data_IF_158164520416
#
_entry.id   IF_158164520416
#
_cell.length_a   1.000
_cell.length_b   1.000
_cell.length_c   1.000
_cell.angle_alpha   90.00
_cell.angle_beta   90.00
_cell.angle_gamma   90.00
#
_symmetry.space_group_name_H-M   'P 1'
#
loop_
_entity.id
_entity.type
_entity.pdbx_description
1 polymer ?
#
# COMPACT_ATOMS: atom_id res chain seq x y z
N UNK A 1 13.95 3.90 -3.93
CA UNK A 1 12.80 3.95 -2.17
C UNK A 1 12.54 2.13 -2.42
N UNK A 2 12.22 2.41 -1.16
CA UNK A 2 11.91 0.88 -1.01
C UNK A 2 10.40 0.30 -1.85
N UNK A 3 10.55 -1.01 -1.90
CA UNK A 3 9.13 -1.57 -2.57
C UNK A 3 8.39 -2.72 -1.96
N UNK A 4 7.00 -2.78 -1.70
CA UNK A 4 6.42 -3.56 -0.94
C UNK A 4 5.25 -4.37 -1.92
N UNK A 5 4.77 -5.82 -1.82
CA UNK A 5 4.09 -6.46 -2.73
C UNK A 5 2.71 -6.18 -1.56
N UNK A 6 1.43 -5.94 -2.15
CA UNK A 6 0.53 -5.44 -1.37
C UNK A 6 -0.32 -7.37 -1.13
N UNK A 7 -0.43 -7.65 0.27
CA UNK A 7 -0.82 -9.29 0.23
C UNK A 7 -2.05 -9.84 -0.13
N UNK A 8 -2.49 -9.01 -0.17
CA UNK A 8 -4.78 -8.95 -0.22
C UNK A 8 -5.11 -8.45 -1.38
N UNK A 9 -6.31 -8.52 -1.98
CA UNK A 9 -6.84 -7.58 -2.81
C UNK A 9 -7.22 -6.56 -2.29
N UNK A 10 -7.09 -5.00 -2.82
CA UNK A 10 -7.75 -3.87 -1.98
C UNK A 10 -8.84 -3.36 -3.78
N UNK A 11 -9.95 -3.54 -2.96
CA UNK A 11 -11.10 -3.60 -4.21
C UNK A 11 -11.21 -1.91 -4.22
N UNK A 12 -11.05 -1.33 -3.36
CA UNK A 12 -11.29 0.68 -3.46
C UNK A 12 -10.30 1.00 -4.30
N UNK A 13 -8.95 0.46 -4.59
CA UNK A 13 -8.15 0.84 -5.36
C UNK A 13 -8.37 0.27 -7.12
N UNK A 14 -9.08 -1.06 -6.82
CA UNK A 14 -8.53 -2.00 -7.61
C UNK A 14 -7.26 -2.22 -7.80
N UNK A 15 -6.94 -2.71 -6.48
CA UNK A 15 -5.62 -3.29 -6.65
C UNK A 15 -5.61 -4.94 -6.41
N UNK A 16 -4.84 -5.88 -7.07
CA UNK A 16 -4.52 -7.26 -6.77
C UNK A 16 -3.92 -7.52 -5.95
N UNK A 17 -3.51 -8.60 -5.12
CA UNK A 17 -2.90 -9.32 -4.15
C UNK A 17 -1.27 -9.38 -5.16
N UNK A 18 -0.36 -9.09 -4.68
CA UNK A 18 0.92 -9.20 -5.25
C UNK A 18 1.60 -8.18 -6.08
N UNK A 19 0.52 -6.75 -6.16
CA UNK A 19 0.70 -5.62 -6.94
C UNK A 19 1.79 -4.92 -5.77
N UNK A 20 3.18 -4.19 -6.73
CA UNK A 20 4.05 -3.71 -6.36
C UNK A 20 3.77 -2.21 -6.04
N UNK A 21 3.98 -1.68 -4.78
CA UNK A 21 3.55 -0.56 -4.03
C UNK A 21 5.16 0.62 -4.00
N UNK A 22 4.78 1.53 -3.58
CA UNK A 22 5.98 2.34 -2.98
C UNK A 22 6.19 2.37 -1.57
N UNK A 23 6.81 1.93 -0.39
CA UNK A 23 6.74 2.72 0.63
C UNK A 23 7.34 4.41 0.59
N UNK A 24 6.40 4.78 1.56
CA UNK A 24 6.75 6.67 1.31
C UNK A 24 6.65 6.99 2.90
N UNK A 25 6.25 5.91 3.73
CA UNK A 25 6.25 6.41 5.04
C UNK A 25 6.29 4.95 6.10
N UNK A 26 7.35 5.18 6.66
CA UNK A 26 6.89 4.15 7.89
C UNK A 26 6.53 4.83 9.21
N UNK A 27 6.15 4.19 10.04
CA UNK A 27 5.26 4.62 11.36
C UNK A 27 5.12 3.88 12.69
N UNK A 28 4.99 4.50 13.89
CA UNK A 28 4.81 3.52 14.15
C UNK A 28 5.71 2.39 15.13
N UNK A 29 7.13 2.90 14.82
CA UNK A 29 8.42 2.19 15.33
C UNK A 29 8.72 1.25 14.22
N UNK A 30 7.74 1.24 12.98
CA UNK A 30 7.91 0.32 12.03
C UNK A 30 6.89 -0.97 11.93
N UNK A 31 5.86 -0.70 12.52
CA UNK A 31 4.82 -1.38 12.60
C UNK A 31 3.87 -1.04 11.84
N UNK A 32 3.65 -0.13 11.23
CA UNK A 32 2.95 0.27 10.03
C UNK A 32 3.55 1.27 8.84
N UNK A 33 3.19 0.39 7.74
CA UNK A 33 3.65 1.45 6.26
C UNK A 33 2.63 2.28 5.49
N UNK A 34 2.91 3.44 5.44
CA UNK A 34 2.39 3.58 4.17
C UNK A 34 3.37 3.45 2.83
N UNK A 35 1.91 2.76 2.12
CA UNK A 35 2.36 2.65 0.47
C UNK A 35 1.68 3.13 -0.25
N UNK A 36 2.20 3.47 -1.56
CA UNK A 36 1.87 5.03 -2.65
C UNK A 36 1.57 3.26 -3.56
N UNK A 37 0.43 3.35 -4.16
CA UNK A 37 0.40 2.51 -5.76
C UNK A 37 0.34 3.73 -6.80
N UNK A 38 1.00 3.15 -7.61
CA UNK A 38 1.67 3.83 -8.65
C UNK A 38 0.54 3.22 -9.72
N UNK A 39 0.55 4.10 -11.18
CA UNK A 39 -0.28 3.85 -12.18
C UNK A 39 1.33 4.07 -13.06
N UNK A 40 1.31 2.53 -14.37
CA UNK A 40 2.44 3.14 -15.39
C UNK A 40 2.46 4.03 -16.10
N UNK A 41 0.75 5.16 -16.27
CA UNK A 41 1.77 7.14 -17.01
C UNK A 41 1.59 7.52 -15.69
N UNK A 42 2.48 7.03 -14.70
CA UNK A 42 3.17 7.64 -13.42
C UNK A 42 2.44 8.71 -12.24
N UNK A 43 0.64 8.30 -12.31
CA UNK A 43 0.05 8.68 -11.60
C UNK A 43 -0.04 8.03 -10.56
N UNK A 44 -0.72 8.20 -9.46
CA UNK A 44 -1.06 7.00 -8.39
C UNK A 44 -2.47 7.27 -8.41
N UNK A 45 -2.95 5.86 -7.76
CA UNK A 45 -4.39 5.17 -7.65
C UNK A 45 -4.33 5.82 -6.13
N UNK A 46 -3.56 5.85 -5.45
CA UNK A 46 -4.18 6.11 -3.84
C UNK A 46 -3.29 5.50 -2.91
N UNK A 47 -3.17 5.29 -1.04
CA UNK A 47 -2.71 5.34 -0.54
C UNK A 47 -3.17 3.60 -0.07
N UNK A 48 -2.32 2.87 0.25
CA UNK A 48 -2.68 1.85 1.64
C UNK A 48 -1.62 1.77 2.79
N UNK A 49 -2.30 2.08 3.70
CA UNK A 49 -1.60 1.34 4.70
C UNK A 49 -1.51 -0.26 5.24
N UNK A 50 -0.01 -0.54 5.56
CA UNK A 50 0.40 -2.04 6.28
C UNK A 50 0.19 -2.03 7.52
N UNK A 51 -0.12 -2.70 8.01
CA UNK A 51 0.16 -3.24 9.38
C UNK A 51 1.20 -4.31 8.97
N UNK A 52 2.55 -4.40 9.92
CA UNK A 52 3.32 -5.04 10.41
C UNK A 52 3.18 -6.21 11.34
N UNK A 53 2.51 -7.40 11.32
CA UNK A 53 2.39 -8.43 12.39
C UNK A 53 3.65 -8.70 13.10
N UNK A 54 3.61 -9.65 14.51
CA UNK A 54 4.62 -9.38 14.91
C UNK A 54 5.37 -10.94 14.26
N UNK A 55 5.11 -11.54 13.73
CA UNK A 55 5.62 -12.73 12.75
C UNK A 55 6.29 -11.85 11.55
N UNK A 56 6.23 -10.81 11.02
CA UNK A 56 6.18 -9.87 10.12
C UNK A 56 5.32 -10.57 8.78
N UNK A 57 4.44 -10.69 8.76
CA UNK A 57 3.25 -10.86 8.11
C UNK A 57 2.76 -9.26 7.80
N UNK A 58 2.51 -9.17 6.43
CA UNK A 58 1.69 -7.66 6.43
C UNK A 58 0.36 -8.01 6.04
N UNK A 59 -0.48 -6.75 6.14
CA UNK A 59 -2.24 -6.92 6.27
C UNK A 59 -2.49 -5.21 5.96
N UNK A 60 -3.28 -5.39 4.89
CA UNK A 60 -3.79 -4.01 4.88
C UNK A 60 -4.92 -3.67 5.34
N UNK A 61 -4.68 -2.27 6.47
CA UNK A 61 -5.92 -1.98 7.42
C UNK A 61 -6.63 -1.09 7.09
N UNK A 62 -6.44 0.29 6.07
CA UNK A 62 -6.98 0.92 5.51
C UNK A 62 -6.34 1.92 4.15
N UNK A 63 -7.20 2.08 3.14
CA UNK A 63 -6.81 2.43 1.90
C UNK A 63 -7.59 4.03 1.50
N UNK A 64 -6.66 4.90 0.89
CA UNK A 64 -7.24 6.20 0.49
C UNK A 64 -7.07 6.77 -0.97
N UNK A 65 -8.23 6.16 -1.90
CA UNK A 65 -8.27 6.59 -3.29
C UNK A 65 -8.03 8.01 -3.28
N UNK A 66 -7.06 7.92 -4.61
CA UNK A 66 -6.81 9.57 -4.95
C UNK A 66 -7.56 9.53 -5.98
N UNK A 67 -8.93 10.28 -6.36
CA UNK A 67 -10.14 10.30 -7.08
C UNK A 67 -9.11 11.30 -8.36
N UNK A 68 -9.35 10.44 -9.25
CA UNK A 68 -9.33 10.79 -10.82
C UNK A 68 -10.16 11.73 -10.94
N UNK A 69 -10.03 13.00 -11.21
CA UNK A 69 -10.49 14.12 -11.60
C UNK A 69 -10.71 14.41 -13.00
#
# INVERSE_FOLDING_TARGET
>A
METVAIPEDVPELGVEAGTTGTIVNVYEGGRMLLVEIGREDGTSVGLVDLEVGEDGSLRPISSTPFSSR
#
